data_IF_086013473814
#
_entry.id   IF_086013473814
#
_cell.length_a   1.000
_cell.length_b   1.000
_cell.length_c   1.000
_cell.angle_alpha   90.00
_cell.angle_beta   90.00
_cell.angle_gamma   90.00
#
_symmetry.space_group_name_H-M   'P 1'
#
loop_
_entity.id
_entity.type
_entity.pdbx_description
1 polymer ?
#
# COMPACT_ATOMS: atom_id res chain seq x y z
N UNK A 1 -0.03 -8.39 -16.71
CA UNK A 1 0.23 -7.07 -17.28
C UNK A 1 -0.74 -5.84 -17.71
N UNK A 2 -1.43 -5.93 -17.09
CA UNK A 2 -2.75 -4.83 -16.94
C UNK A 2 -2.92 -4.54 -16.03
N UNK A 3 -3.47 -2.87 -15.83
CA UNK A 3 -4.05 -2.17 -15.11
C UNK A 3 -5.18 -2.85 -15.14
N UNK A 4 -6.18 -3.12 -13.47
CA UNK A 4 -7.90 -3.55 -13.71
C UNK A 4 -7.93 -2.35 -12.41
N UNK A 5 -9.17 -2.15 -12.38
CA UNK A 5 -9.95 -1.34 -11.51
C UNK A 5 -10.21 -2.09 -10.45
N UNK A 6 -9.83 -1.51 -9.29
CA UNK A 6 -9.99 -1.78 -8.29
C UNK A 6 -10.69 -1.67 -7.20
N UNK A 7 -11.33 0.34 -7.65
CA UNK A 7 -11.91 0.99 -6.27
C UNK A 7 -12.12 2.31 -7.23
N UNK A 8 -13.06 2.96 -6.72
CA UNK A 8 -13.13 4.59 -7.12
C UNK A 8 -12.41 5.48 -6.00
N UNK A 9 -12.23 6.50 -6.05
CA UNK A 9 -11.88 7.91 -5.41
C UNK A 9 -13.27 7.82 -4.52
N UNK A 10 -14.05 8.07 -4.61
CA UNK A 10 -15.14 7.92 -3.31
C UNK A 10 -15.15 6.68 -2.47
N UNK A 11 -14.25 6.11 -2.67
CA UNK A 11 -14.45 4.55 -1.38
C UNK A 11 -13.15 5.23 -0.53
N UNK A 12 -12.64 6.03 -0.53
CA UNK A 12 -11.46 6.50 0.67
C UNK A 12 -11.43 7.15 0.34
N UNK A 13 -11.01 9.05 1.26
CA UNK A 13 -10.81 9.82 1.42
C UNK A 13 -9.24 10.11 1.62
N UNK A 14 -8.56 11.49 1.25
CA UNK A 14 -7.17 11.40 1.37
C UNK A 14 -6.99 11.16 3.02
N UNK A 15 -5.98 10.41 3.23
CA UNK A 15 -5.65 10.23 4.32
C UNK A 15 -5.74 9.01 4.57
N UNK A 16 -6.50 8.51 4.15
CA UNK A 16 -7.17 7.04 4.13
C UNK A 16 -6.31 5.78 3.38
N UNK A 17 -6.71 4.79 3.89
CA UNK A 17 -6.40 3.36 3.52
C UNK A 17 -7.53 2.53 2.68
N UNK A 18 -7.40 1.84 1.67
CA UNK A 18 -8.53 0.71 1.85
C UNK A 18 -7.45 -0.83 1.32
N UNK A 19 -8.29 -1.71 2.23
CA UNK A 19 -8.06 -3.25 1.78
C UNK A 19 -8.57 -3.79 0.12
N UNK A 20 -7.59 -4.13 -0.51
CA UNK A 20 -8.11 -4.59 -2.02
C UNK A 20 -7.56 -6.34 -1.78
N UNK A 21 -8.86 -7.12 -1.49
CA UNK A 21 -7.95 -8.64 -1.24
C UNK A 21 -8.36 -9.26 -2.47
N UNK A 22 -8.99 -8.80 -3.66
CA UNK A 22 -9.35 -9.36 -4.56
C UNK A 22 -8.39 -10.43 -5.95
N UNK A 23 -6.99 -9.44 -5.69
CA UNK A 23 -5.99 -9.39 -6.33
C UNK A 23 -5.44 -10.83 -5.67
N UNK A 24 -4.03 -11.31 -6.61
CA UNK A 24 -3.52 -12.66 -5.76
C UNK A 24 -2.51 -12.05 -5.24
N UNK A 25 -2.12 -10.64 -4.72
CA UNK A 25 -1.74 -10.28 -3.30
C UNK A 25 -2.61 -9.51 -2.52
N UNK A 26 -2.64 -9.53 -1.36
CA UNK A 26 -2.98 -8.17 -0.40
C UNK A 26 -2.27 -7.26 -0.59
N UNK A 27 -3.32 -6.29 -1.28
CA UNK A 27 -3.04 -4.55 -1.56
C UNK A 27 -3.73 -3.76 -0.61
N UNK A 28 -2.69 -2.43 -0.42
CA UNK A 28 -3.10 -1.27 0.45
C UNK A 28 -2.97 -0.36 -0.50
N UNK A 29 -4.11 0.65 -0.69
CA UNK A 29 -4.59 1.17 -1.11
C UNK A 29 -4.61 2.68 -0.35
N UNK A 30 -3.65 3.39 -0.19
CA UNK A 30 -3.87 4.57 0.30
C UNK A 30 -4.01 6.03 -0.55
N UNK A 31 -4.76 6.96 -0.41
CA UNK A 31 -5.02 7.82 -1.18
C UNK A 31 -4.21 9.05 0.48
N UNK A 32 -3.11 9.90 -0.72
CA UNK A 32 -2.29 10.58 -0.10
C UNK A 32 -2.97 11.78 -0.25
N UNK A 33 -3.98 12.14 -1.16
CA UNK A 33 -4.34 13.90 -1.85
C UNK A 33 -5.49 13.37 -2.60
N UNK A 34 -5.57 14.88 -3.11
CA UNK A 34 -7.36 14.31 -4.44
C UNK A 34 -6.81 13.53 -5.82
N UNK A 35 -5.71 13.51 -5.57
CA UNK A 35 -5.33 13.18 -7.07
C UNK A 35 -4.25 12.05 -7.07
N UNK A 36 -3.44 11.76 -5.79
CA UNK A 36 -2.57 10.99 -5.26
C UNK A 36 -2.96 9.80 -4.32
N UNK A 37 -3.25 8.77 -5.17
CA UNK A 37 -3.24 6.95 -4.79
C UNK A 37 -1.86 6.38 -5.02
N UNK A 38 -1.70 5.73 -3.55
CA UNK A 38 -0.21 4.83 -4.04
C UNK A 38 -1.02 3.24 -3.90
N UNK A 39 -0.65 2.16 -3.99
CA UNK A 39 -0.98 0.66 -3.84
C UNK A 39 0.13 -0.13 -3.75
N UNK A 40 0.59 -0.17 -2.34
CA UNK A 40 1.58 -1.25 -1.87
C UNK A 40 0.99 -2.38 -1.06
N UNK A 41 1.83 -3.43 -1.17
CA UNK A 41 1.77 -4.65 -0.55
C UNK A 41 1.02 -4.52 1.12
N UNK A 42 -0.08 -5.20 1.46
CA UNK A 42 -0.94 -4.57 2.45
C UNK A 42 -0.66 -5.68 3.82
N UNK A 43 0.80 -5.89 3.61
CA UNK A 43 1.58 -7.11 4.89
C UNK A 43 2.76 -5.93 5.33
N UNK A 44 2.59 -5.69 6.67
CA UNK A 44 3.81 -5.29 7.17
C UNK A 44 5.30 -6.46 7.41
N UNK A 45 5.95 -6.01 6.87
CA UNK A 45 7.07 -6.73 6.54
C UNK A 45 7.70 -7.11 7.76
N UNK A 46 7.38 -6.62 9.30
CA UNK A 46 8.33 -6.87 10.32
C UNK A 46 7.73 -8.29 10.80
N UNK A 47 5.85 -7.96 10.90
CA UNK A 47 5.41 -9.00 11.78
C UNK A 47 4.13 -9.63 10.37
N UNK A 48 4.56 -9.49 9.78
CA UNK A 48 3.40 -9.89 8.81
C UNK A 48 1.83 -9.78 9.27
N UNK A 49 1.46 -8.22 9.72
CA UNK A 49 -0.04 -7.84 10.43
C UNK A 49 -0.58 -7.14 8.97
N UNK A 50 -1.70 -6.98 8.33
CA UNK A 50 -2.36 -6.07 7.41
C UNK A 50 -2.12 -4.60 8.21
N UNK A 51 -1.55 -4.38 6.82
CA UNK A 51 -1.52 -2.66 6.84
C UNK A 51 -1.82 -1.68 6.73
N UNK A 52 -3.66 -1.77 6.12
CA UNK A 52 -4.41 -1.29 5.94
C UNK A 52 -5.14 -1.01 7.11
N UNK A 53 -4.71 -0.87 8.49
CA UNK A 53 -5.16 -1.14 9.65
C UNK A 53 -4.48 0.20 10.44
N UNK A 54 -3.38 0.37 9.70
CA UNK A 54 -2.50 1.48 10.28
C UNK A 54 -2.63 3.30 9.64
N UNK A 55 -1.77 4.16 9.75
CA UNK A 55 -1.57 4.99 9.92
C UNK A 55 -1.12 6.00 9.12
N UNK A 56 -1.86 6.49 7.82
CA UNK A 56 -1.03 7.49 7.11
C UNK A 56 -0.48 8.70 8.05
N UNK A 57 0.61 9.37 7.84
CA UNK A 57 1.53 10.49 8.10
C UNK A 57 1.38 11.46 7.29
N UNK A 58 1.74 12.72 7.61
CA UNK A 58 1.81 13.82 6.52
C UNK A 58 2.25 13.70 5.78
N UNK A 59 3.78 13.18 5.78
CA UNK A 59 4.95 13.00 5.06
C UNK A 59 4.95 11.50 4.20
N UNK A 60 3.38 11.10 3.81
CA UNK A 60 3.57 10.15 3.01
C UNK A 60 4.28 8.89 3.31
N UNK A 61 4.06 8.51 4.46
CA UNK A 61 4.40 7.14 5.27
C UNK A 61 3.59 6.82 6.06
N UNK A 62 3.38 5.16 5.86
CA UNK A 62 2.22 4.66 6.53
C UNK A 62 3.00 3.88 7.91
N UNK A 63 2.27 4.00 8.73
CA UNK A 63 2.73 2.78 10.25
C UNK A 63 1.61 2.17 10.70
N UNK A 64 2.57 1.05 10.52
CA UNK A 64 1.77 -0.26 10.94
C UNK A 64 1.38 -0.34 12.56
N UNK A 65 -0.33 -0.40 12.51
CA UNK A 65 -0.92 -0.09 13.82
C UNK A 65 -0.77 -1.05 14.81
N UNK A 66 0.30 -2.42 14.69
CA UNK A 66 1.03 -3.30 15.49
C UNK A 66 2.19 -2.78 16.18
N UNK A 67 3.26 -2.23 15.45
CA UNK A 67 4.22 -1.95 16.13
C UNK A 67 5.11 -0.75 15.44
N UNK A 68 4.37 0.17 14.99
CA UNK A 68 5.11 1.43 14.45
C UNK A 68 6.07 1.49 13.84
N UNK A 69 6.34 0.52 12.62
CA UNK A 69 6.78 -0.07 11.58
C UNK A 69 6.07 1.31 10.55
N UNK A 70 7.45 2.29 9.92
CA UNK A 70 6.69 2.74 9.24
C UNK A 70 7.59 2.62 7.78
N UNK A 71 6.78 2.66 6.63
CA UNK A 71 7.18 2.52 5.76
C UNK A 71 6.82 4.06 4.51
N UNK A 72 7.91 4.37 3.60
CA UNK A 72 7.82 5.30 2.72
C UNK A 72 6.60 5.08 1.60
N UNK A 73 5.58 5.70 1.47
CA UNK A 73 4.95 4.99 0.56
C UNK A 73 5.40 5.22 -1.18
N UNK A 74 6.58 6.28 -1.24
CA UNK A 74 6.88 6.39 -2.17
C UNK A 74 8.22 5.46 -3.00
N UNK A 75 8.92 4.82 -1.79
CA UNK A 75 10.03 3.83 -2.41
C UNK A 75 9.56 2.51 -1.49
N UNK A 76 8.66 2.15 -0.79
CA UNK A 76 8.71 1.03 0.33
C UNK A 76 9.35 0.87 1.02
N UNK A 77 10.38 2.13 1.35
CA UNK A 77 11.62 1.39 2.33
C UNK A 77 11.16 1.82 3.73
N UNK A 78 11.57 0.88 4.88
CA UNK A 78 11.72 1.42 5.94
C UNK A 78 11.95 2.37 6.71
N UNK A 79 10.94 3.07 7.41
CA UNK A 79 12.16 4.51 7.71
C UNK A 79 11.23 4.26 9.13
N UNK A 80 12.83 4.57 10.02
CA UNK A 80 12.61 4.55 11.36
C UNK A 80 13.65 3.66 12.14
N UNK A 81 12.75 3.26 13.30
CA UNK A 81 13.46 2.09 14.49
C UNK A 81 12.51 1.07 14.68
N UNK A 82 12.57 -0.06 14.49
CA UNK A 82 13.81 -0.94 13.85
C UNK A 82 13.38 -0.98 12.83
N UNK A 83 14.28 -0.90 11.85
CA UNK A 83 14.70 -1.24 9.98
C UNK A 83 14.25 -2.62 9.87
N UNK A 84 13.23 -2.74 8.62
CA UNK A 84 12.55 -4.04 8.96
C UNK A 84 12.94 -4.14 6.83
N UNK A 85 12.95 -5.21 6.26
CA UNK A 85 12.54 -5.72 4.95
C UNK A 85 11.77 -4.42 4.37
N UNK A 86 11.91 -3.85 2.90
CA UNK A 86 10.87 -3.07 1.83
C UNK A 86 10.08 -3.39 1.66
N UNK A 87 8.53 -3.01 1.75
CA UNK A 87 7.63 -3.13 1.03
C UNK A 87 6.95 -2.95 -0.09
N UNK A 88 6.85 -4.18 -0.84
CA UNK A 88 6.24 -3.80 -2.33
C UNK A 88 5.92 -2.83 -2.64
N UNK A 89 6.09 -2.03 -4.33
CA UNK A 89 5.15 -0.47 -4.34
C UNK A 89 4.90 -1.34 -5.37
N UNK A 90 3.37 -1.41 -5.91
CA UNK A 90 3.00 -1.26 -7.43
C UNK A 90 2.81 0.10 -8.23
N UNK A 91 2.34 -0.26 -9.32
CA UNK A 91 2.27 1.03 -10.41
C UNK A 91 0.86 0.88 -10.05
N UNK A 92 -0.17 2.52 -10.08
CA UNK A 92 -1.36 2.35 -9.51
C UNK A 92 -1.86 3.77 -10.55
N UNK A 93 -2.74 4.02 -10.84
CA UNK A 93 -3.27 5.31 -11.47
C UNK A 93 -4.59 5.39 -11.47
N UNK A 94 -5.08 6.29 -11.66
CA UNK A 94 -6.78 7.21 -11.68
C UNK A 94 -6.89 7.50 -13.05
N UNK A 95 -8.19 7.24 -13.17
CA UNK A 95 -8.85 7.01 -14.36
C UNK A 95 -10.04 8.14 -14.23
N UNK A 96 -10.59 9.04 -14.42
CA UNK A 96 -11.52 9.64 -14.12
C UNK A 96 -11.75 9.55 -12.85
N UNK A 97 -13.12 8.43 -11.89
CA UNK A 97 -12.79 8.47 -10.88
C UNK A 97 -12.54 6.71 -10.46
N UNK A 98 -11.91 6.50 -11.37
CA UNK A 98 -11.77 4.71 -11.10
C UNK A 98 -10.02 4.98 -10.33
N UNK A 99 -9.72 3.95 -9.95
CA UNK A 99 -8.71 3.69 -9.31
C UNK A 99 -7.55 2.46 -9.92
N UNK A 100 -6.88 2.62 -10.48
CA UNK A 100 -6.45 1.04 -11.05
C UNK A 100 -4.92 0.82 -10.72
N UNK A 101 -5.02 -0.74 -10.41
CA UNK A 101 -3.40 -0.99 -10.02
C UNK A 101 -3.31 -2.56 -11.40
N UNK A 102 -1.68 -1.86 -11.36
CA UNK A 102 -1.04 -3.30 -11.94
C UNK A 102 -0.36 -4.25 -11.16
N UNK A 103 -0.77 -5.37 -10.64
CA UNK A 103 -0.15 -5.96 -9.79
C UNK A 103 1.55 -6.68 -10.06
N UNK A 104 1.66 -6.56 -11.44
CA UNK A 104 2.94 -7.08 -12.32
C UNK A 104 3.53 -5.93 -12.87
N UNK A 105 3.38 -5.11 -12.23
CA UNK A 105 4.51 -3.97 -12.24
C UNK A 105 4.39 -3.14 -11.01
N UNK A 106 5.47 -3.67 -10.19
CA UNK A 106 6.45 -3.86 -9.26
C UNK A 106 7.00 -2.77 -9.26
N UNK A 107 7.04 -1.50 -8.03
CA UNK A 107 8.07 -0.29 -9.13
C UNK A 107 9.31 -0.64 -7.99
N UNK A 108 9.78 -1.45 -7.32
CA UNK A 108 10.78 -1.63 -6.44
C UNK A 108 11.14 -3.49 -6.39
N UNK A 109 12.47 -3.47 -5.71
CA UNK A 109 12.95 -4.69 -5.66
C UNK A 109 12.37 -5.72 -3.96
N UNK A 110 11.54 -5.00 -3.64
CA UNK A 110 11.27 -5.95 -2.43
C UNK A 110 10.44 -7.41 -2.72
N UNK A 111 11.00 -7.86 -1.69
CA UNK A 111 10.55 -9.49 -1.43
C UNK A 111 8.96 -9.38 -1.07
N UNK A 112 7.94 -10.00 -1.54
CA UNK A 112 6.70 -10.39 -1.34
C UNK A 112 6.53 -10.88 -0.06
N UNK A 113 5.79 -10.38 0.56
CA UNK A 113 5.80 -10.64 2.40
C UNK A 113 4.99 -11.86 1.92
N UNK A 114 5.49 -13.37 3.30
CA UNK A 114 4.38 -13.82 3.27
C UNK A 114 2.76 -13.17 4.28
N UNK A 115 1.80 -13.58 3.61
CA UNK A 115 0.48 -13.15 4.18
C UNK A 115 -0.39 -14.44 4.67
N UNK A 116 0.11 -14.60 5.96
CA UNK A 116 -1.15 -16.12 6.31
C UNK A 116 -2.47 -15.01 7.08
N UNK A 117 -2.84 -14.22 6.48
CA UNK A 117 -4.32 -13.31 6.71
C UNK A 117 -5.25 -13.46 5.43
N UNK A 118 -4.48 -13.78 4.57
CA UNK A 118 -5.19 -13.57 3.08
C UNK A 118 -5.74 -14.76 2.48
#
# INVERSE_FOLDING_TARGET
MAFVIVANLDDLEPGETLFVEELREPICLVRLDDDDVRAVHNTCTHQQQPLHEGTVQDDDTLVCASHNSRFDLTTGESVGIPVVPPLPVYACKIEGDAILVDIDQQLNDAPIPHHPYH
#
